data_IF_252567501723
#
_entry.id   IF_252567501723
#
_cell.length_a   1.000
_cell.length_b   1.000
_cell.length_c   1.000
_cell.angle_alpha   90.00
_cell.angle_beta   90.00
_cell.angle_gamma   90.00
#
_symmetry.space_group_name_H-M   'P 1'
#
loop_
_entity.id
_entity.type
_entity.pdbx_description
1 polymer ?
#
# COMPACT_ATOMS: atom_id res chain seq x y z
N UNK A 1 7.02 -3.23 9.23
CA UNK A 1 5.71 -2.97 8.65
C UNK A 1 5.43 -1.85 9.42
N UNK A 2 5.68 -1.62 10.70
CA UNK A 2 5.37 -0.33 11.11
C UNK A 2 6.73 0.87 10.62
N UNK A 3 7.74 -0.20 10.29
CA UNK A 3 9.43 0.71 10.54
C UNK A 3 9.11 1.85 8.91
N UNK A 4 8.47 1.12 7.58
CA UNK A 4 8.03 2.24 6.81
C UNK A 4 7.48 3.61 7.32
N UNK A 5 6.55 3.56 7.73
CA UNK A 5 5.53 4.36 8.23
C UNK A 5 6.28 4.93 9.42
N UNK A 6 7.04 4.98 10.24
CA UNK A 6 7.71 5.43 11.59
C UNK A 6 9.10 6.27 10.85
N UNK A 7 9.43 5.70 9.89
CA UNK A 7 10.60 6.51 8.80
C UNK A 7 10.01 7.55 8.31
N UNK A 8 8.74 7.57 7.55
CA UNK A 8 7.99 8.48 6.83
C UNK A 8 7.28 9.48 8.07
N UNK A 9 7.20 8.95 8.83
CA UNK A 9 6.50 10.13 9.94
C UNK A 9 8.22 11.12 10.47
N UNK A 10 8.94 10.68 10.92
CA UNK A 10 10.53 11.23 11.32
C UNK A 10 10.72 12.50 10.26
N UNK A 11 10.59 11.71 8.93
CA UNK A 11 11.31 12.38 7.64
C UNK A 11 10.63 13.53 7.77
N UNK A 12 9.33 13.16 7.79
CA UNK A 12 7.97 14.41 7.35
C UNK A 12 8.00 15.75 8.42
N UNK A 13 8.64 15.31 9.69
CA UNK A 13 8.68 16.02 10.72
C UNK A 13 10.23 17.12 11.02
N UNK A 14 10.67 16.02 10.67
CA UNK A 14 12.46 16.79 10.76
C UNK A 14 12.75 17.78 9.07
N UNK A 15 12.09 17.34 8.25
CA UNK A 15 12.45 17.98 7.01
C UNK A 15 11.09 19.02 6.18
N UNK A 16 11.34 19.99 6.04
CA UNK A 16 10.47 20.91 5.58
C UNK A 16 10.21 20.88 4.16
N UNK A 17 9.63 19.89 3.85
CA UNK A 17 9.56 19.72 2.07
C UNK A 17 8.06 20.28 1.59
N UNK A 18 8.13 20.66 0.32
CA UNK A 18 7.15 21.80 0.09
C UNK A 18 6.16 20.29 -0.15
N UNK A 19 4.85 20.76 -0.52
CA UNK A 19 3.52 19.54 -0.85
C UNK A 19 4.00 18.49 -2.15
N UNK A 20 4.76 19.93 -3.07
CA UNK A 20 5.20 18.90 -4.29
C UNK A 20 6.71 17.88 -4.44
N UNK A 21 7.15 18.31 -3.45
CA UNK A 21 8.34 17.30 -3.36
C UNK A 21 7.83 16.41 -2.10
N UNK A 22 6.78 16.37 -1.52
CA UNK A 22 6.43 15.35 -0.86
C UNK A 22 5.62 13.78 -1.81
N UNK A 23 4.93 15.09 -2.28
CA UNK A 23 3.95 14.40 -3.71
C UNK A 23 5.03 13.89 -4.73
N UNK A 24 5.66 14.31 -4.74
CA UNK A 24 7.13 13.49 -5.93
C UNK A 24 7.49 12.26 -5.56
N UNK A 25 7.68 12.31 -4.00
CA UNK A 25 7.99 11.14 -3.12
C UNK A 25 7.32 10.18 -3.34
N UNK A 26 6.26 10.38 -2.93
CA UNK A 26 5.12 9.73 -2.76
C UNK A 26 5.02 8.63 -4.46
N UNK A 27 4.69 9.04 -5.15
CA UNK A 27 4.53 8.78 -6.54
C UNK A 27 6.09 7.94 -7.10
N UNK A 28 7.13 8.42 -6.32
CA UNK A 28 8.01 7.35 -6.84
C UNK A 28 7.78 6.21 -5.45
N UNK A 29 7.58 6.10 -4.47
CA UNK A 29 6.88 4.68 -3.85
C UNK A 29 6.08 4.26 -4.58
N UNK A 30 5.13 4.55 -4.67
CA UNK A 30 3.94 3.99 -5.27
C UNK A 30 4.94 2.82 -6.41
N UNK A 31 5.76 3.98 -7.27
CA UNK A 31 5.94 3.08 -8.88
C UNK A 31 6.49 1.74 -8.32
N UNK A 32 7.64 2.12 -7.30
CA UNK A 32 8.60 1.39 -6.81
C UNK A 32 8.03 0.25 -6.10
N UNK A 33 6.65 0.54 -5.21
CA UNK A 33 6.06 -0.65 -4.91
C UNK A 33 5.10 -1.53 -6.00
N UNK A 34 5.06 -1.01 -7.13
CA UNK A 34 4.08 -1.44 -7.74
C UNK A 34 5.03 -2.69 -8.96
N UNK A 35 6.33 -2.17 -8.72
CA UNK A 35 7.16 -2.88 -9.31
C UNK A 35 7.49 -4.20 -8.72
N UNK A 36 7.51 -3.97 -7.93
CA UNK A 36 8.08 -4.80 -6.42
C UNK A 36 7.25 -6.27 -6.42
N UNK A 37 5.59 -5.25 -6.58
CA UNK A 37 4.80 -6.70 -6.27
C UNK A 37 4.19 -6.99 -7.53
N UNK A 38 4.37 -6.69 -8.83
CA UNK A 38 4.47 -6.97 -9.94
C UNK A 38 5.57 -8.46 -10.07
N UNK A 39 7.33 -8.26 -9.33
CA UNK A 39 8.19 -9.44 -9.39
C UNK A 39 7.69 -10.48 -8.57
N UNK A 40 6.95 -10.06 -7.65
CA UNK A 40 6.67 -10.85 -6.83
C UNK A 40 5.68 -12.01 -7.34
N UNK A 41 4.52 -11.20 -7.51
CA UNK A 41 3.46 -12.19 -8.50
C UNK A 41 3.49 -12.86 -9.84
N UNK A 42 4.98 -12.20 -10.59
CA UNK A 42 5.00 -12.90 -11.90
C UNK A 42 5.82 -14.26 -11.46
N UNK A 43 6.45 -13.93 -10.56
CA UNK A 43 6.71 -15.78 -9.85
C UNK A 43 6.19 -16.24 -8.87
N UNK A 44 5.26 -15.74 -8.57
CA UNK A 44 4.32 -16.55 -7.76
C UNK A 44 5.14 -16.73 -6.19
N UNK A 45 5.63 -16.18 -5.91
CA UNK A 45 6.29 -16.13 -4.52
C UNK A 45 5.10 -15.73 -3.13
N UNK A 46 4.32 -16.67 -2.94
CA UNK A 46 3.61 -16.62 -1.70
C UNK A 46 4.24 -15.85 -0.55
N UNK A 47 5.45 -16.18 -0.34
CA UNK A 47 5.72 -15.97 1.08
C UNK A 47 6.00 -14.82 1.47
N UNK A 48 5.98 -13.79 0.11
CA UNK A 48 5.71 -12.36 -0.33
C UNK A 48 4.62 -11.97 -0.40
N UNK A 49 3.63 -12.33 -0.13
CA UNK A 49 2.46 -11.49 -0.40
C UNK A 49 2.19 -10.77 0.68
N UNK A 50 2.46 -10.82 2.20
CA UNK A 50 2.31 -10.29 3.21
C UNK A 50 3.16 -8.93 3.09
N UNK A 51 4.17 -9.02 2.35
CA UNK A 51 4.97 -7.78 2.35
C UNK A 51 4.35 -6.79 1.35
N UNK A 52 3.53 -7.09 0.17
CA UNK A 52 2.89 -6.46 -0.70
C UNK A 52 1.91 -6.02 0.25
N UNK A 53 1.21 -6.68 0.95
CA UNK A 53 -0.26 -5.74 1.37
C UNK A 53 0.09 -4.71 2.12
N UNK A 54 1.22 -4.99 2.99
CA UNK A 54 1.91 -4.40 4.01
C UNK A 54 1.95 -2.67 3.56
N UNK A 55 2.95 -2.70 2.09
CA UNK A 55 3.18 -1.75 1.21
C UNK A 55 2.02 -1.30 0.76
N UNK A 56 1.13 -1.98 0.28
CA UNK A 56 -0.28 -1.14 -0.59
C UNK A 56 -0.60 -0.21 0.90
N UNK A 57 -0.82 -1.02 2.20
CA UNK A 57 -1.50 -0.54 3.17
C UNK A 57 -0.89 0.86 3.62
N UNK A 58 0.27 0.58 3.54
CA UNK A 58 1.23 1.91 4.57
C UNK A 58 1.11 2.92 3.16
N UNK A 59 0.60 3.13 1.75
CA UNK A 59 0.87 3.87 1.04
C UNK A 59 -0.86 4.38 1.24
N UNK A 60 -1.26 3.75 0.86
CA UNK A 60 -2.41 4.83 1.40
C UNK A 60 -2.89 5.18 2.84
N UNK A 61 -2.38 4.60 3.45
CA UNK A 61 -2.56 5.55 5.04
C UNK A 61 -1.47 6.74 5.26
N UNK A 62 -0.63 6.78 4.63
CA UNK A 62 0.26 8.09 4.07
C UNK A 62 -0.81 9.26 3.23
N UNK A 63 -1.30 8.29 2.14
CA UNK A 63 -2.19 9.56 1.66
C UNK A 63 -3.44 9.95 2.03
N UNK A 64 -4.12 9.14 3.52
CA UNK A 64 -5.38 9.54 4.13
C UNK A 64 -4.56 10.47 5.14
N UNK A 65 -3.46 10.14 5.46
CA UNK A 65 -2.57 11.78 6.56
C UNK A 65 -2.72 12.61 5.84
N UNK A 66 -2.37 12.43 4.24
CA UNK A 66 -2.46 13.52 3.66
C UNK A 66 -4.28 14.56 3.00
N UNK A 67 -5.12 13.65 3.57
CA UNK A 67 -6.25 14.57 3.27
C UNK A 67 -7.40 13.52 2.75
N UNK A 68 -6.23 12.53 1.67
CA UNK A 68 -7.06 12.35 0.27
C UNK A 68 -8.22 10.98 1.10
N UNK A 69 -9.09 10.88 1.12
CA UNK A 69 -10.15 10.38 1.64
C UNK A 69 -10.82 9.18 0.97
N UNK A 70 -10.31 7.59 1.70
CA UNK A 70 -10.52 6.61 1.37
C UNK A 70 -9.10 5.81 0.55
N UNK A 71 -8.04 6.49 0.74
CA UNK A 71 -7.30 6.19 -0.17
C UNK A 71 -6.84 4.79 0.21
N UNK A 72 -6.78 4.72 1.41
CA UNK A 72 -6.42 2.70 1.66
C UNK A 72 -7.10 2.03 0.65
N UNK A 73 -8.43 2.19 0.89
CA UNK A 73 -9.21 1.16 0.34
C UNK A 73 -9.18 1.44 -0.87
N UNK A 74 -8.91 2.42 -1.43
CA UNK A 74 -8.79 2.78 -3.44
C UNK A 74 -7.54 1.80 -3.74
N UNK A 75 -6.44 1.76 -2.23
CA UNK A 75 -5.06 1.65 -3.15
C UNK A 75 -4.98 0.10 -2.99
N UNK A 76 -6.07 -0.77 -1.67
CA UNK A 76 -6.02 -1.81 -1.73
C UNK A 76 -6.58 -2.63 -2.75
N UNK A 77 -8.04 -1.68 -3.10
CA UNK A 77 -8.92 -2.39 -4.21
C UNK A 77 -8.18 -2.83 -5.71
N UNK A 78 -7.47 -1.48 -5.58
CA UNK A 78 -6.50 -1.35 -7.45
C UNK A 78 -5.40 -2.51 -7.37
N UNK A 79 -4.93 -3.02 -6.38
CA UNK A 79 -3.82 -4.33 -6.19
C UNK A 79 -4.85 -5.55 -6.22
N UNK A 80 -6.29 -5.68 -5.21
CA UNK A 80 -6.63 -6.77 -5.31
C UNK A 80 -7.07 -6.85 -7.18
N UNK A 81 -7.76 -5.82 -7.42
CA UNK A 81 -8.66 -6.17 -9.12
C UNK A 81 -7.79 -6.43 -9.83
N UNK A 82 -6.09 -6.12 -9.91
CA UNK A 82 -5.33 -6.13 -10.37
C UNK A 82 -4.87 -7.73 -10.71
N UNK A 83 -4.85 -8.41 -9.04
CA UNK A 83 -4.29 -9.58 -9.27
C UNK A 83 -5.65 -10.34 -8.79
N UNK A 84 -6.26 -10.18 -9.49
CA UNK A 84 -7.82 -10.76 -9.14
C UNK A 84 -7.77 -12.36 -8.68
N UNK A 85 -7.06 -13.30 -9.27
CA UNK A 85 -7.05 -14.67 -9.21
C UNK A 85 -5.22 -15.01 -7.98
N UNK A 86 -5.43 -13.90 -7.26
CA UNK A 86 -4.30 -14.00 -6.66
C UNK A 86 -5.26 -14.49 -4.81
N UNK A 87 -5.87 -15.13 -4.72
CA UNK A 87 -6.89 -15.66 -3.23
C UNK A 87 -6.32 -15.58 -1.94
N UNK A 88 -4.73 -15.83 -1.97
CA UNK A 88 -3.90 -15.67 -1.23
C UNK A 88 -3.24 -14.46 -0.54
N UNK A 89 -2.76 -13.46 -1.99
CA UNK A 89 -3.03 -12.47 -1.39
C UNK A 89 -3.70 -11.41 -1.26
N UNK A 90 -5.51 -11.99 -1.62
CA UNK A 90 -6.64 -10.99 -0.97
C UNK A 90 -6.68 -11.12 0.30
N UNK A 91 -6.26 -12.60 1.07
CA UNK A 91 -6.14 -12.93 1.91
C UNK A 91 -5.20 -11.53 3.26
N UNK A 92 -4.11 -11.72 2.65
CA UNK A 92 -2.90 -10.85 3.52
C UNK A 92 -3.65 -9.46 2.91
N UNK A 93 -4.30 -8.61 2.10
CA UNK A 93 -4.85 -7.40 1.62
C UNK A 93 -5.70 -7.33 2.73
N UNK A 94 -6.60 -8.19 3.12
CA UNK A 94 -7.81 -8.21 4.31
C UNK A 94 -6.94 -8.02 5.60
N UNK A 95 -6.08 -8.91 5.88
CA UNK A 95 -5.27 -9.15 7.50
C UNK A 95 -4.57 -7.31 7.22
N UNK A 96 -4.53 -6.71 6.83
CA UNK A 96 -4.00 -4.94 6.50
C UNK A 96 -4.57 -4.23 6.44
N UNK A 97 -6.25 -4.47 6.36
CA UNK A 97 -7.35 -3.72 6.43
C UNK A 97 -7.92 -3.57 5.15
N UNK A 98 -7.96 -4.56 4.22
CA UNK A 98 -8.51 -4.10 3.23
C UNK A 98 -10.29 -4.87 3.84
N UNK A 99 -11.46 -4.05 3.04
CA UNK A 99 -12.33 -4.33 3.47
C UNK A 99 -13.00 -6.22 2.68
N UNK A 100 -13.89 -6.67 3.66
CA UNK A 100 -13.86 -7.84 3.21
C UNK A 100 -15.76 -7.71 2.85
N UNK A 101 -15.76 -7.69 1.51
CA UNK A 101 -17.37 -7.24 0.80
C UNK A 101 -18.25 -8.98 0.83
N UNK A 102 -17.33 -9.84 1.41
CA UNK A 102 -18.20 -11.00 1.11
C UNK A 102 -19.48 -10.73 3.24
N UNK A 103 -18.20 -10.45 3.86
CA UNK A 103 -19.06 -10.16 5.19
C UNK A 103 -19.78 -8.89 5.26
N UNK A 104 -20.02 -8.09 4.07
CA UNK A 104 -20.95 -6.45 4.79
C UNK A 104 -22.31 -6.97 4.30
N UNK A 105 -22.53 -7.85 5.25
CA UNK A 105 -23.99 -8.32 5.04
C UNK A 105 -24.83 -7.45 6.08
#
# INVERSE_FOLDING_TARGET
QTFFWERFRKWRTNIHASEEEIEAILERLEKWTRMRVEGIMEKSHRNYYGECAAFAAALGEVRESRGELWAKAKVMEEYRSQYSRRTAFHQELRAYGMADTRKSR
#
